data_IF_295804583531
#
_entry.id   IF_295804583531
#
_cell.length_a   1.000
_cell.length_b   1.000
_cell.length_c   1.000
_cell.angle_alpha   90.00
_cell.angle_beta   90.00
_cell.angle_gamma   90.00
#
_symmetry.space_group_name_H-M   'P 1'
#
loop_
_entity.id
_entity.type
_entity.pdbx_description
1 polymer ?
#
# COMPACT_ATOMS: atom_id res chain seq x y z
N UNK A 1 -22.98 39.01 15.52
CA UNK A 1 -21.40 38.78 15.47
C UNK A 1 -21.09 37.86 14.65
N UNK A 2 -21.18 38.18 13.34
CA UNK A 2 -20.56 36.76 12.82
C UNK A 2 -18.94 35.71 13.15
N UNK A 3 -19.16 34.53 13.80
CA UNK A 3 -17.95 34.33 13.53
C UNK A 3 -17.42 33.72 12.27
N UNK A 4 -16.37 34.19 12.15
CA UNK A 4 -15.55 33.06 10.84
C UNK A 4 -15.25 32.47 11.13
N UNK A 5 -16.12 30.93 10.17
CA UNK A 5 -15.09 29.96 10.37
C UNK A 5 -13.97 30.11 9.06
N UNK A 6 -13.10 29.35 9.54
CA UNK A 6 -11.83 29.11 8.89
C UNK A 6 -11.76 28.57 7.77
N UNK A 7 -12.77 28.36 6.60
CA UNK A 7 -13.32 27.35 5.47
C UNK A 7 -13.04 28.27 4.18
N UNK A 8 -13.05 29.86 4.44
CA UNK A 8 -12.39 30.77 3.33
C UNK A 8 -10.86 30.44 3.09
N UNK A 9 -10.44 30.33 2.39
CA UNK A 9 -11.13 30.25 0.71
C UNK A 9 -9.91 29.52 -0.31
N UNK A 10 -9.55 28.26 -0.65
CA UNK A 10 -9.09 27.20 -1.54
C UNK A 10 -10.16 27.17 -2.78
N UNK A 11 -10.55 28.65 -3.21
CA UNK A 11 -10.99 28.51 -4.62
C UNK A 11 -10.61 26.82 -5.70
N UNK A 12 -9.40 26.29 -5.61
CA UNK A 12 -9.24 25.62 -6.15
C UNK A 12 -8.32 24.32 -5.54
N UNK A 13 -8.47 23.43 -6.42
CA UNK A 13 -7.99 21.97 -5.91
C UNK A 13 -6.92 21.16 -7.31
N UNK A 14 -6.42 20.38 -7.07
CA UNK A 14 -5.61 19.52 -7.52
C UNK A 14 -6.07 18.89 -8.15
N UNK A 15 -5.92 17.90 -9.58
CA UNK A 15 -6.69 16.80 -9.82
C UNK A 15 -6.29 15.62 -8.83
N UNK A 16 -5.27 15.35 -8.18
CA UNK A 16 -4.41 14.41 -7.26
C UNK A 16 -5.74 14.87 -5.79
N UNK A 17 -5.93 15.65 -5.83
CA UNK A 17 -6.04 16.11 -4.42
C UNK A 17 -7.96 16.03 -4.60
N UNK A 18 -8.54 16.23 -5.98
CA UNK A 18 -10.19 16.23 -6.49
C UNK A 18 -10.50 14.46 -5.87
N UNK A 19 -9.24 13.66 -6.71
CA UNK A 19 -9.67 12.46 -6.76
C UNK A 19 -9.77 11.63 -5.35
N UNK A 20 -8.51 12.28 -4.41
CA UNK A 20 -8.66 11.77 -3.08
C UNK A 20 -9.42 11.60 -2.09
N UNK A 21 -9.83 13.69 -2.25
CA UNK A 21 -10.52 14.00 -1.18
C UNK A 21 -11.76 13.59 -1.56
N UNK A 22 -12.61 13.59 -2.80
CA UNK A 22 -14.14 13.80 -3.15
C UNK A 22 -14.09 11.93 -3.72
N UNK A 23 -13.50 11.41 -3.37
CA UNK A 23 -13.40 9.85 -4.40
C UNK A 23 -14.09 9.97 -5.50
N UNK A 24 -13.34 10.69 -6.73
CA UNK A 24 -13.71 11.20 -7.80
C UNK A 24 -12.76 10.49 -8.96
N UNK A 25 -13.57 9.60 -10.05
CA UNK A 25 -12.86 8.89 -10.66
C UNK A 25 -12.07 10.17 -12.00
N UNK A 26 -11.46 9.96 -12.88
CA UNK A 26 -10.89 10.95 -14.33
C UNK A 26 -12.07 11.11 -15.00
N UNK A 27 -12.95 10.02 -15.24
CA UNK A 27 -14.06 10.06 -16.09
C UNK A 27 -14.79 11.47 -15.22
N UNK A 28 -15.13 11.32 -14.02
CA UNK A 28 -16.24 12.22 -13.39
C UNK A 28 -15.37 14.17 -13.66
N UNK A 29 -13.98 13.86 -13.29
CA UNK A 29 -13.34 15.09 -13.54
C UNK A 29 -12.94 15.41 -15.33
N UNK A 30 -13.31 15.08 -16.03
CA UNK A 30 -13.30 15.09 -17.41
C UNK A 30 -14.42 16.45 -17.93
N UNK A 31 -15.55 16.14 -17.61
CA UNK A 31 -16.46 17.22 -17.84
C UNK A 31 -16.14 18.42 -17.40
N UNK A 32 -15.72 18.63 -15.86
CA UNK A 32 -14.91 20.08 -15.35
C UNK A 32 -13.97 20.91 -15.89
N UNK A 33 -14.52 22.68 -15.50
CA UNK A 33 -13.74 22.96 -16.21
C UNK A 33 -12.19 23.13 -15.10
N UNK A 34 -10.96 23.41 -15.94
CA UNK A 34 -10.02 23.30 -15.18
C UNK A 34 -9.07 24.13 -15.94
N UNK A 35 -7.72 24.85 -14.83
CA UNK A 35 -6.82 25.36 -15.79
C UNK A 35 -5.57 24.46 -15.63
N UNK A 36 -4.68 24.60 -16.60
CA UNK A 36 -3.15 24.02 -16.97
C UNK A 36 -2.13 24.57 -16.10
N UNK A 37 -1.65 24.14 -15.04
CA UNK A 37 -0.36 24.81 -14.52
C UNK A 37 0.92 23.97 -14.60
N UNK A 38 2.34 24.92 -14.90
CA UNK A 38 2.92 23.61 -14.58
C UNK A 38 3.49 22.89 -13.09
N UNK A 39 3.69 21.73 -13.70
CA UNK A 39 4.16 21.15 -12.48
C UNK A 39 5.21 21.32 -11.82
N UNK A 40 4.85 21.61 -10.32
CA UNK A 40 5.78 22.45 -9.46
C UNK A 40 6.89 21.80 -9.06
N UNK A 41 6.88 20.56 -8.86
CA UNK A 41 7.83 19.33 -8.91
C UNK A 41 9.15 19.44 -9.91
N UNK A 42 8.72 19.34 -10.90
CA UNK A 42 9.42 19.15 -12.27
C UNK A 42 8.67 20.33 -13.63
N UNK A 43 9.32 20.70 -14.30
CA UNK A 43 8.64 21.87 -15.49
C UNK A 43 8.18 20.88 -16.59
N UNK A 44 9.49 19.45 -16.73
CA UNK A 44 9.53 18.39 -17.86
C UNK A 44 8.55 17.62 -17.34
N UNK A 45 7.22 17.57 -16.05
CA UNK A 45 6.04 16.50 -16.17
C UNK A 45 5.23 16.92 -16.41
N UNK A 46 4.09 15.82 -16.65
CA UNK A 46 3.00 16.77 -17.43
C UNK A 46 2.39 17.67 -16.21
N UNK A 47 1.79 18.72 -17.18
CA UNK A 47 1.10 19.81 -16.47
C UNK A 47 0.04 19.62 -15.55
N UNK A 48 -0.03 20.07 -14.34
CA UNK A 48 -0.59 19.95 -13.47
C UNK A 48 -2.48 20.88 -13.91
N UNK A 49 -3.43 19.71 -13.50
CA UNK A 49 -5.13 20.40 -13.95
C UNK A 49 -4.94 20.81 -12.07
N UNK A 50 -6.02 22.17 -12.58
CA UNK A 50 -6.56 22.55 -11.19
C UNK A 50 -7.88 23.00 -11.51
N UNK A 51 -8.47 22.43 -10.50
CA UNK A 51 -9.95 22.36 -10.66
C UNK A 51 -10.80 23.60 -9.69
N UNK A 52 -12.00 24.11 -10.04
CA UNK A 52 -12.76 25.18 -9.40
C UNK A 52 -13.18 24.09 -8.18
N UNK A 53 -12.96 24.26 -6.42
CA UNK A 53 -13.49 23.51 -6.09
C UNK A 53 -14.82 23.20 -5.57
N UNK A 54 -16.03 24.76 -5.84
CA UNK A 54 -16.97 24.38 -5.80
C UNK A 54 -18.15 23.71 -7.21
N UNK A 55 -17.30 23.69 -8.13
CA UNK A 55 -17.56 22.22 -9.10
C UNK A 55 -17.10 21.13 -8.88
N UNK A 56 -16.01 20.67 -8.21
CA UNK A 56 -15.91 19.30 -7.57
C UNK A 56 -17.07 19.10 -6.20
N UNK A 57 -17.33 19.67 -5.57
CA UNK A 57 -17.84 19.65 -4.83
C UNK A 57 -19.36 18.91 -5.10
N UNK A 58 -19.68 20.01 -6.10
CA UNK A 58 -21.06 19.83 -6.95
C UNK A 58 -20.97 18.72 -7.38
N UNK A 59 -19.88 18.34 -8.25
CA UNK A 59 -19.97 16.90 -9.00
C UNK A 59 -19.96 15.37 -7.87
N UNK A 60 -19.29 15.96 -6.61
CA UNK A 60 -19.06 14.95 -5.48
C UNK A 60 -20.27 14.35 -5.14
N UNK A 61 -21.12 15.75 -4.87
CA UNK A 61 -22.64 15.41 -4.62
C UNK A 61 -23.65 14.73 -5.59
N UNK A 62 -23.22 15.07 -6.41
CA UNK A 62 -23.85 13.99 -7.45
C UNK A 62 -23.49 12.80 -7.69
N UNK A 63 -22.05 11.98 -7.51
CA UNK A 63 -21.91 11.07 -7.59
C UNK A 63 -22.57 10.26 -6.40
N UNK A 64 -22.21 10.89 -5.54
CA UNK A 64 -22.31 10.38 -3.93
C UNK A 64 -23.95 10.72 -3.23
N UNK A 65 -24.25 11.55 -3.79
CA UNK A 65 -25.74 11.59 -3.43
C UNK A 65 -25.74 12.44 -2.27
N UNK A 66 -24.66 12.51 -1.44
CA UNK A 66 -24.47 14.07 -0.29
C UNK A 66 -23.06 14.08 0.03
N UNK A 67 -22.64 14.70 0.40
CA UNK A 67 -21.25 14.79 0.89
C UNK A 67 -20.67 13.84 2.49
N UNK A 68 -22.08 13.55 3.54
CA UNK A 68 -22.25 12.35 4.17
C UNK A 68 -21.75 11.16 4.13
N UNK A 69 -22.40 10.87 3.09
CA UNK A 69 -22.26 9.34 2.10
C UNK A 69 -21.19 9.17 1.74
N UNK A 70 -20.43 10.51 1.37
CA UNK A 70 -19.03 10.57 1.14
C UNK A 70 -17.96 10.18 2.06
N UNK A 71 -18.55 10.99 3.15
CA UNK A 71 -17.66 10.61 4.41
C UNK A 71 -17.57 9.20 5.05
N UNK A 72 -18.78 8.79 5.03
CA UNK A 72 -19.25 7.11 5.55
C UNK A 72 -18.21 6.22 4.35
N UNK A 73 -18.05 6.50 3.68
CA UNK A 73 -17.11 5.44 2.63
C UNK A 73 -15.84 6.13 2.60
N UNK A 74 -15.68 7.00 2.99
CA UNK A 74 -13.92 7.39 3.42
C UNK A 74 -13.48 7.13 4.82
N UNK A 75 -14.30 6.98 5.67
CA UNK A 75 -14.49 5.70 6.99
C UNK A 75 -14.45 4.48 6.91
N UNK A 76 -15.02 3.99 5.73
CA UNK A 76 -15.14 2.20 5.61
C UNK A 76 -13.80 2.08 4.59
N UNK A 77 -13.08 2.90 3.69
CA UNK A 77 -12.08 2.53 3.17
C UNK A 77 -11.23 2.34 4.33
N UNK A 78 -10.72 3.71 5.28
CA UNK A 78 -10.03 3.62 6.36
C UNK A 78 -9.58 2.63 7.09
N UNK A 79 -11.39 2.07 7.65
CA UNK A 79 -11.18 0.69 8.54
C UNK A 79 -10.89 -0.30 7.59
N UNK A 80 -10.80 -0.64 6.41
CA UNK A 80 -10.39 -2.08 5.67
C UNK A 80 -9.05 -1.85 5.41
N UNK A 81 -8.56 -0.36 5.28
CA UNK A 81 -7.24 -0.43 5.03
C UNK A 81 -6.50 -0.83 6.58
N UNK A 82 -7.02 -0.53 7.80
CA UNK A 82 -6.62 -0.59 8.87
C UNK A 82 -6.13 -1.95 9.13
N UNK A 83 -8.06 -2.92 9.08
CA UNK A 83 -7.69 -4.01 9.44
C UNK A 83 -6.92 -4.90 8.16
N UNK A 84 -6.58 -4.95 7.17
CA UNK A 84 -5.50 -5.29 5.98
C UNK A 84 -4.20 -5.14 6.92
N UNK A 85 -3.80 -4.13 6.88
CA UNK A 85 -2.44 -4.01 7.91
C UNK A 85 -2.49 -4.71 9.00
N UNK A 86 -3.07 -5.00 9.98
CA UNK A 86 -3.59 -5.58 11.44
C UNK A 86 -2.89 -7.28 10.87
N UNK A 87 -4.00 -7.04 9.58
CA UNK A 87 -3.61 -9.16 9.25
C UNK A 87 -2.38 -8.78 8.96
N UNK A 88 -1.70 -8.55 8.14
CA UNK A 88 -0.53 -8.28 7.57
C UNK A 88 0.89 -8.71 8.43
N UNK A 89 0.47 -7.53 9.38
CA UNK A 89 1.24 -7.92 10.68
C UNK A 89 1.17 -8.54 11.77
N UNK A 90 0.28 -9.43 11.84
CA UNK A 90 -0.32 -10.72 12.57
C UNK A 90 0.09 -11.44 11.70
N UNK A 91 0.23 -12.00 10.53
CA UNK A 91 0.85 -12.74 9.67
C UNK A 91 2.61 -12.66 9.71
N UNK A 92 3.06 -11.74 9.67
CA UNK A 92 4.60 -11.16 9.74
C UNK A 92 4.78 -11.88 11.30
N UNK A 93 4.22 -11.39 12.02
CA UNK A 93 4.42 -12.11 13.67
C UNK A 93 4.36 -13.69 13.92
N UNK A 94 3.36 -13.98 13.09
CA UNK A 94 3.75 -15.50 12.99
C UNK A 94 4.27 -16.10 12.59
N UNK A 95 4.91 -15.37 11.37
CA UNK A 95 5.83 -15.89 10.22
C UNK A 95 7.26 -16.24 11.37
N UNK A 96 7.50 -15.41 12.09
CA UNK A 96 8.72 -14.85 12.44
C UNK A 96 8.27 -15.37 13.79
N UNK A 97 7.49 -15.70 14.64
CA UNK A 97 7.64 -16.90 15.39
C UNK A 97 7.24 -18.56 15.25
N UNK A 98 7.48 -18.93 14.10
CA UNK A 98 7.25 -20.10 13.80
C UNK A 98 8.81 -20.97 13.98
N UNK A 99 8.63 -21.70 14.98
CA UNK A 99 10.01 -22.27 15.48
C UNK A 99 10.64 -22.28 14.84
N UNK A 100 10.20 -23.36 13.35
CA UNK A 100 10.56 -24.30 12.23
C UNK A 100 11.96 -23.39 11.82
N UNK A 101 11.61 -22.19 11.51
CA UNK A 101 12.18 -21.00 10.59
C UNK A 101 13.17 -20.52 11.61
N UNK A 102 12.85 -20.37 12.82
CA UNK A 102 13.43 -19.36 13.86
C UNK A 102 14.62 -20.37 14.25
N UNK A 103 14.67 -21.66 14.60
CA UNK A 103 15.75 -22.48 14.92
C UNK A 103 16.71 -22.68 13.99
N UNK A 104 16.69 -22.75 12.83
CA UNK A 104 17.73 -22.72 12.20
C UNK A 104 18.55 -21.60 11.75
N UNK A 105 17.78 -20.07 12.20
CA UNK A 105 18.55 -18.77 12.21
C UNK A 105 18.64 -18.59 13.29
N UNK A 106 18.40 -18.93 14.90
CA UNK A 106 18.67 -19.09 16.23
C UNK A 106 20.07 -18.44 16.27
N UNK A 107 21.17 -19.21 15.42
CA UNK A 107 22.89 -19.54 15.71
C UNK A 107 22.98 -18.11 15.14
N UNK A 108 22.20 -17.37 14.01
CA UNK A 108 22.69 -16.54 13.24
C UNK A 108 22.62 -14.91 14.09
N UNK A 109 21.10 -15.38 14.67
CA UNK A 109 20.25 -14.10 15.40
C UNK A 109 21.39 -13.86 16.62
N UNK A 110 21.81 -14.43 17.39
CA UNK A 110 22.36 -14.61 18.74
C UNK A 110 24.04 -14.04 18.25
N UNK A 111 24.44 -14.07 17.35
CA UNK A 111 25.90 -13.35 16.93
C UNK A 111 25.37 -12.42 16.31
N UNK A 112 24.68 -11.64 16.28
CA UNK A 112 24.36 -10.53 15.40
C UNK A 112 24.16 -9.11 16.96
N UNK A 113 25.58 -8.54 16.22
CA UNK A 113 25.91 -7.63 17.72
C UNK A 113 25.31 -6.44 16.52
N UNK A 114 23.94 -6.09 16.99
CA UNK A 114 23.47 -4.67 16.75
C UNK A 114 24.75 -3.47 16.81
N UNK A 115 24.82 -2.62 15.92
CA UNK A 115 26.03 -1.80 16.39
C UNK A 115 24.64 -1.11 17.27
N UNK A 116 25.52 -0.50 18.71
CA UNK A 116 24.98 -0.01 19.61
C UNK A 116 24.83 1.68 19.31
N UNK A 117 23.65 2.11 18.03
CA UNK A 117 23.48 3.09 18.18
C UNK A 117 23.45 4.31 19.12
N UNK A 118 24.52 4.65 19.40
CA UNK A 118 24.83 5.79 20.99
C UNK A 118 23.19 6.56 20.53
N UNK A 119 22.45 6.62 21.63
CA UNK A 119 20.91 7.74 21.44
C UNK A 119 21.95 9.07 21.93
N UNK A 120 22.72 9.55 20.54
CA UNK A 120 22.93 11.06 20.19
C UNK A 120 21.54 10.84 19.62
N UNK A 121 20.36 11.95 20.51
CA UNK A 121 19.44 12.61 20.44
C UNK A 121 20.19 13.67 19.09
N UNK A 122 19.90 13.66 17.83
CA UNK A 122 20.06 14.59 16.75
C UNK A 122 19.23 15.70 17.64
N UNK A 123 19.63 17.21 17.52
CA UNK A 123 18.74 18.45 17.70
C UNK A 123 17.75 17.91 16.10
N UNK A 124 15.71 18.14 16.71
CA UNK A 124 14.96 17.58 15.97
C UNK A 124 15.02 18.53 14.91
N UNK A 125 15.55 17.72 13.96
CA UNK A 125 15.56 18.16 12.51
C UNK A 125 14.42 17.41 11.48
N UNK A 126 13.65 17.76 11.10
CA UNK A 126 12.26 17.85 10.69
C UNK A 126 12.56 16.00 9.89
N UNK A 127 11.67 15.56 10.63
CA UNK A 127 11.88 13.79 9.88
C UNK A 127 11.52 13.54 8.79
N UNK A 128 12.47 12.69 7.72
CA UNK A 128 12.45 12.41 6.42
C UNK A 128 10.77 12.30 6.22
N UNK A 129 9.56 11.69 7.14
CA UNK A 129 8.76 12.01 6.90
C UNK A 129 7.60 13.37 6.89
N UNK A 130 8.19 14.02 7.56
CA UNK A 130 7.76 15.61 7.70
C UNK A 130 7.69 15.81 6.45
N UNK A 131 8.00 15.43 5.23
CA UNK A 131 8.07 16.38 3.81
C UNK A 131 7.17 15.59 2.99
N UNK A 132 6.36 16.43 2.62
CA UNK A 132 5.38 16.85 1.87
C UNK A 132 5.62 15.54 0.36
N UNK A 133 6.67 15.24 0.37
CA UNK A 133 6.86 14.14 -0.75
C UNK A 133 5.95 12.88 -0.58
N UNK A 134 4.84 12.92 -1.73
CA UNK A 134 4.09 11.88 -1.79
C UNK A 134 5.19 10.19 -2.22
N UNK A 135 4.98 9.51 -1.35
CA UNK A 135 5.45 8.48 -1.43
C UNK A 135 4.68 7.16 -2.15
N UNK A 136 4.26 7.90 -3.65
CA UNK A 136 4.04 7.17 -4.65
C UNK A 136 4.48 5.91 -4.94
N UNK A 137 4.98 4.93 -3.95
CA UNK A 137 5.41 4.10 -4.41
C UNK A 137 4.17 2.72 -3.50
N UNK A 138 3.77 2.71 -2.49
CA UNK A 138 2.96 1.76 -1.21
C UNK A 138 1.35 2.17 -2.36
N UNK A 139 0.92 2.90 -2.71
CA UNK A 139 -0.41 3.31 -3.36
C UNK A 139 -0.16 2.25 -4.58
N UNK A 140 0.86 2.33 -5.55
CA UNK A 140 1.14 1.34 -6.31
C UNK A 140 1.11 -0.50 -6.57
N UNK A 141 1.62 -0.40 -5.25
CA UNK A 141 1.59 -2.07 -5.02
C UNK A 141 0.05 -2.63 -4.31
N UNK A 142 -0.81 -1.95 -3.90
CA UNK A 142 -2.21 -2.05 -3.82
C UNK A 142 -3.24 -1.79 -4.61
N UNK A 143 -2.75 -1.13 -5.95
CA UNK A 143 -3.69 -0.45 -6.89
C UNK A 143 -3.86 -2.19 -7.70
N UNK A 144 -5.22 -2.58 -7.42
CA UNK A 144 -5.19 -3.51 -8.44
C UNK A 144 -5.52 -3.38 -9.88
N UNK A 145 -4.99 -3.79 -10.97
CA UNK A 145 -4.74 -3.57 -12.33
C UNK A 145 -6.34 -4.00 -12.66
N UNK A 146 -7.11 -3.04 -13.64
CA UNK A 146 -8.36 -3.61 -14.14
C UNK A 146 -8.34 -4.74 -14.68
N UNK A 147 -8.46 -6.32 -14.90
CA UNK A 147 -8.48 -7.66 -15.48
C UNK A 147 -7.95 -8.43 -14.31
N UNK A 148 -7.45 -8.22 -13.35
CA UNK A 148 -6.88 -9.26 -12.57
C UNK A 148 -7.92 -10.06 -12.23
N UNK A 149 -7.33 -11.63 -12.57
CA UNK A 149 -8.77 -12.32 -11.97
C UNK A 149 -8.96 -12.91 -10.22
N UNK A 150 -9.95 -13.06 -9.68
CA UNK A 150 -10.27 -13.06 -8.59
C UNK A 150 -9.49 -13.95 -7.53
N UNK A 151 -8.75 -14.11 -6.48
CA UNK A 151 -7.58 -14.06 -5.91
C UNK A 151 -7.76 -15.86 -5.97
N UNK A 152 -9.17 -16.31 -5.87
CA UNK A 152 -9.80 -17.83 -5.19
C UNK A 152 -9.27 -19.25 -6.41
N UNK A 153 -9.53 -18.11 -7.89
CA UNK A 153 -8.68 -18.90 -8.86
C UNK A 153 -7.18 -18.85 -8.47
N UNK A 154 -6.30 -18.36 -8.52
CA UNK A 154 -4.74 -17.92 -8.13
C UNK A 154 -4.21 -18.92 -6.92
N UNK A 155 -4.91 -18.86 -5.63
CA UNK A 155 -4.74 -19.86 -4.62
C UNK A 155 -4.64 -21.41 -5.04
N UNK A 156 -5.56 -21.38 -5.85
CA UNK A 156 -5.86 -23.32 -6.29
C UNK A 156 -4.78 -23.77 -6.96
N UNK A 157 -4.32 -22.80 -7.99
CA UNK A 157 -2.78 -23.03 -8.89
C UNK A 157 -1.37 -23.17 -8.28
N UNK A 158 -1.71 -22.29 -6.86
CA UNK A 158 -0.25 -22.24 -6.22
C UNK A 158 -0.01 -23.30 -5.75
N UNK A 159 -1.51 -23.97 -4.99
CA UNK A 159 -1.45 -25.40 -4.02
C UNK A 159 -1.00 -26.77 -4.91
N UNK A 160 -1.64 -26.54 -6.09
CA UNK A 160 -1.22 -27.51 -7.00
C UNK A 160 0.26 -27.42 -6.95
N UNK A 161 0.59 -26.11 -7.53
CA UNK A 161 1.71 -26.74 -7.80
C UNK A 161 2.97 -26.94 -6.48
N UNK A 162 2.82 -26.27 -5.32
CA UNK A 162 3.33 -26.50 -4.28
C UNK A 162 3.15 -27.98 -3.71
N UNK A 163 1.78 -29.01 -4.26
CA UNK A 163 1.70 -29.86 -4.18
C UNK A 163 2.48 -30.98 -4.95
N UNK A 164 3.00 -30.42 -6.38
CA UNK A 164 4.05 -31.18 -7.16
C UNK A 164 5.36 -31.17 -6.95
N UNK A 165 5.58 -29.72 -6.29
CA UNK A 165 6.80 -29.59 -5.92
C UNK A 165 7.07 -30.53 -4.69
N UNK A 166 6.54 -30.95 -3.56
CA UNK A 166 6.49 -31.51 -2.43
C UNK A 166 6.92 -33.30 -3.09
N UNK A 167 5.89 -33.40 -3.80
CA UNK A 167 6.00 -34.90 -4.43
C UNK A 167 7.19 -34.83 -4.78
N UNK A 168 7.70 -33.87 -5.91
CA UNK A 168 9.13 -34.38 -6.46
C UNK A 168 10.48 -34.10 -5.64
N UNK A 169 10.19 -33.00 -4.29
CA UNK A 169 11.18 -33.35 -2.96
C UNK A 169 11.70 -34.43 -2.48
N UNK A 170 10.30 -35.41 -2.32
CA UNK A 170 10.28 -36.11 -1.79
C UNK A 170 10.72 -37.78 -2.51
N UNK A 171 10.33 -37.64 -3.66
CA UNK A 171 10.96 -38.66 -4.78
C UNK A 171 12.76 -38.35 -4.83
N UNK A 172 13.52 -37.33 -4.62
CA UNK A 172 14.30 -37.11 -5.00
C UNK A 172 15.36 -36.80 -3.15
N UNK A 173 14.57 -37.08 -2.36
CA UNK A 173 14.97 -37.43 -1.00
C UNK A 173 15.50 -39.05 -0.87
N UNK A 174 14.41 -39.76 -1.62
CA UNK A 174 14.89 -40.98 -1.42
C UNK A 174 15.59 -41.60 -2.52
N UNK A 175 15.83 -40.96 -3.36
CA UNK A 175 16.76 -41.44 -4.33
C UNK A 175 18.03 -41.37 -4.27
N UNK A 176 18.00 -40.28 -3.00
CA UNK A 176 19.83 -39.73 -2.23
C UNK A 176 19.92 -40.97 -1.14
N UNK A 177 19.02 -41.29 -0.21
CA UNK A 177 19.24 -41.98 0.53
C UNK A 177 19.58 -43.35 0.23
N UNK A 178 19.12 -44.03 -1.02
CA UNK A 178 19.87 -45.29 -1.60
C UNK A 178 20.53 -45.57 -2.55
N UNK A 179 21.19 -44.12 -2.87
CA UNK A 179 22.92 -44.24 -3.35
C UNK A 179 23.75 -44.53 -1.65
N UNK A 180 23.45 -43.78 -1.13
CA UNK A 180 24.34 -43.91 0.75
C UNK A 180 24.71 -45.49 1.16
N UNK A 181 23.33 -46.16 0.79
CA UNK A 181 23.64 -47.40 0.96
C UNK A 181 24.18 -48.02 0.44
N UNK A 182 24.82 -48.27 -0.92
CA UNK A 182 25.52 -48.79 -1.89
C UNK A 182 26.70 -48.74 -1.81
N UNK A 183 27.16 -47.33 -1.04
CA UNK A 183 28.82 -47.44 -1.25
C UNK A 183 29.52 -47.56 -0.05
N UNK A 184 29.07 -48.36 0.79
CA UNK A 184 29.55 -49.01 2.23
C UNK A 184 29.52 -50.42 2.20
N UNK A 185 30.32 -50.85 1.19
CA UNK A 185 30.27 -52.46 1.37
C UNK A 185 31.64 -52.54 0.44
#
# INVERSE_FOLDING_TARGET
MAENSKDDVKHAIAKGNAKRDYLLSDEDLKELNHETKDNPINKSYPPMKIFKLSEVKSKAVEVWGSLEKLEDEKTKRKQKKVNVETKNEEEKRKFWDCEEIYEPLKKYMDELKLPVVAKEVPPATKGLLDCDVILCYSDCMNSRPPGALPFQLGLLNIHKTISQDKQKVSVMGKAYLQEQDTSGG
#
